data_IF_221760196679
#
_entry.id   IF_221760196679
#
_cell.length_a   1.000
_cell.length_b   1.000
_cell.length_c   1.000
_cell.angle_alpha   90.00
_cell.angle_beta   90.00
_cell.angle_gamma   90.00
#
_symmetry.space_group_name_H-M   'P 1'
#
loop_
_entity.id
_entity.type
_entity.pdbx_description
1 polymer ?
#
# COMPACT_ATOMS: atom_id res chain seq x y z
N UNK A 1 -10.53 -9.29 -10.82
CA UNK A 1 -9.55 -8.06 -10.49
C UNK A 1 -9.70 -6.58 -11.84
N UNK A 2 -9.42 -6.01 -11.18
CA UNK A 2 -9.43 -4.69 -12.17
C UNK A 2 -9.42 -4.39 -13.21
N UNK A 3 -8.19 -5.14 -14.16
CA UNK A 3 -8.21 -5.86 -15.38
C UNK A 3 -9.61 -6.79 -16.36
N UNK A 4 -10.00 -7.43 -15.30
CA UNK A 4 -10.79 -8.51 -16.06
C UNK A 4 -12.27 -7.43 -16.09
N UNK A 5 -12.32 -6.56 -14.61
CA UNK A 5 -13.49 -5.17 -14.83
C UNK A 5 -13.37 -4.83 -15.85
N UNK A 6 -12.00 -4.24 -16.84
CA UNK A 6 -12.15 -2.98 -17.74
C UNK A 6 -12.05 -4.11 -18.89
N UNK A 7 -11.00 -5.04 -19.30
CA UNK A 7 -11.04 -5.84 -20.48
C UNK A 7 -12.72 -6.41 -20.40
N UNK A 8 -13.40 -6.63 -19.63
CA UNK A 8 -14.91 -7.50 -20.03
C UNK A 8 -16.32 -5.99 -20.34
N UNK A 9 -15.68 -5.21 -19.88
CA UNK A 9 -16.71 -4.17 -19.88
C UNK A 9 -16.63 -3.51 -21.98
N UNK A 10 -15.03 -3.53 -22.23
CA UNK A 10 -14.51 -3.18 -23.77
C UNK A 10 -14.55 -4.20 -24.11
N UNK A 11 -14.92 -5.01 -24.76
CA UNK A 11 -15.19 -6.10 -25.78
C UNK A 11 -14.26 -7.49 -25.37
N UNK A 12 -14.11 -8.06 -24.02
CA UNK A 12 -12.84 -9.51 -23.41
C UNK A 12 -11.33 -8.76 -24.04
N UNK A 13 -11.10 -7.87 -24.37
CA UNK A 13 -10.04 -8.09 -25.25
C UNK A 13 -8.69 -8.27 -24.13
N UNK A 14 -7.80 -9.41 -24.66
CA UNK A 14 -7.01 -9.63 -24.01
C UNK A 14 -5.76 -8.42 -23.61
N UNK A 15 -5.59 -8.05 -24.88
CA UNK A 15 -4.66 -6.91 -25.19
C UNK A 15 -5.29 -5.38 -24.19
N UNK A 16 -6.48 -5.23 -24.07
CA UNK A 16 -6.56 -4.25 -22.89
C UNK A 16 -6.47 -4.81 -21.55
N UNK A 17 -6.73 -5.89 -21.22
CA UNK A 17 -6.26 -6.91 -19.96
C UNK A 17 -4.82 -6.77 -19.42
N UNK A 18 -3.58 -6.84 -20.53
CA UNK A 18 -2.49 -7.31 -20.58
C UNK A 18 -1.94 -5.36 -20.24
N UNK A 19 -3.10 -4.71 -21.36
CA UNK A 19 -2.40 -2.99 -20.96
C UNK A 19 -2.55 -2.35 -19.20
N UNK A 20 -3.73 -2.72 -18.64
CA UNK A 20 -4.18 -2.76 -17.88
C UNK A 20 -3.10 -3.07 -16.16
N UNK A 21 -3.04 -4.17 -17.00
CA UNK A 21 -2.01 -5.04 -15.60
C UNK A 21 -0.60 -4.60 -16.29
N UNK A 22 -0.25 -4.06 -17.09
CA UNK A 22 1.12 -3.81 -17.08
C UNK A 22 1.30 -2.34 -16.16
N UNK A 23 0.14 -1.12 -16.48
CA UNK A 23 0.43 -0.31 -16.29
C UNK A 23 -0.48 -0.14 -14.59
N UNK A 24 -0.91 -1.11 -13.76
CA UNK A 24 -1.49 -1.64 -12.47
C UNK A 24 -0.06 -2.42 -11.79
N UNK A 25 1.14 -2.96 -12.42
CA UNK A 25 2.55 -3.38 -11.87
C UNK A 25 3.11 -2.47 -11.97
N UNK A 26 3.36 -1.29 -12.76
CA UNK A 26 4.16 0.69 -12.68
C UNK A 26 3.64 0.90 -11.65
N UNK A 27 2.11 0.96 -11.69
CA UNK A 27 1.71 1.91 -10.16
C UNK A 27 1.81 1.86 -9.32
N UNK A 28 1.98 -0.35 -8.80
CA UNK A 28 2.45 -0.37 -7.50
C UNK A 28 3.52 -0.52 -6.95
N UNK A 29 4.48 -0.65 -8.17
CA UNK A 29 5.79 -0.66 -7.35
C UNK A 29 6.48 0.19 -6.40
N UNK A 30 6.00 1.71 -7.19
CA UNK A 30 6.43 2.99 -6.01
C UNK A 30 5.95 2.25 -4.55
N UNK A 31 5.00 2.25 -4.37
CA UNK A 31 4.00 1.72 -3.76
C UNK A 31 4.25 0.85 -2.60
N UNK A 32 4.65 -0.37 -3.24
CA UNK A 32 5.69 -1.85 -2.63
C UNK A 32 7.25 -1.06 -2.24
N UNK A 33 7.44 0.00 -3.05
CA UNK A 33 9.08 0.14 -2.72
C UNK A 33 8.87 1.45 -1.36
N UNK A 34 7.90 2.11 -1.28
CA UNK A 34 7.31 2.84 -0.56
C UNK A 34 7.22 1.85 1.15
N UNK A 35 6.59 0.50 0.74
CA UNK A 35 6.60 0.17 2.09
C UNK A 35 7.67 -0.56 2.91
N UNK A 36 8.95 -1.09 1.86
CA UNK A 36 10.10 -1.68 1.68
C UNK A 36 10.94 -0.56 2.62
N UNK A 37 10.52 0.54 2.50
CA UNK A 37 11.75 1.60 2.45
C UNK A 37 11.38 1.93 4.12
N UNK A 38 9.59 1.93 4.37
CA UNK A 38 9.12 2.12 5.73
C UNK A 38 9.69 1.15 6.82
N UNK A 39 9.65 0.11 6.57
CA UNK A 39 10.18 -1.06 7.08
C UNK A 39 11.71 -1.17 7.94
N UNK A 40 12.65 -0.98 6.27
CA UNK A 40 13.61 -0.45 6.71
C UNK A 40 14.38 0.17 7.54
N UNK A 41 13.94 1.67 6.96
CA UNK A 41 14.05 2.72 7.60
C UNK A 41 13.56 2.68 9.55
N UNK A 42 12.66 1.97 9.48
CA UNK A 42 12.08 1.78 11.19
C UNK A 42 13.06 0.97 12.34
N UNK A 43 13.66 0.13 10.99
CA UNK A 43 14.25 -1.20 11.86
C UNK A 43 15.75 -0.44 12.32
N UNK A 44 15.57 0.41 11.07
CA UNK A 44 17.26 0.95 11.91
C UNK A 44 17.15 2.40 12.75
N UNK A 45 16.17 2.59 13.03
CA UNK A 45 15.72 3.87 13.71
C UNK A 45 15.77 3.02 15.05
N UNK A 46 15.00 1.82 15.43
CA UNK A 46 14.68 0.73 16.59
C UNK A 46 16.40 0.78 17.51
N UNK A 47 17.44 -0.02 16.16
CA UNK A 47 18.74 -0.75 16.60
C UNK A 47 19.39 0.16 16.46
N UNK A 48 19.38 1.93 16.66
CA UNK A 48 20.46 2.80 16.59
C UNK A 48 21.40 3.12 15.61
N UNK A 49 20.74 2.26 14.18
CA UNK A 49 21.26 2.31 13.11
C UNK A 49 21.16 3.39 12.31
N UNK A 50 20.28 4.35 12.30
CA UNK A 50 20.26 5.86 11.75
C UNK A 50 20.75 6.44 10.52
N UNK A 51 22.40 5.97 11.08
CA UNK A 51 23.07 6.66 9.76
C UNK A 51 23.69 5.79 9.14
N UNK A 52 23.19 4.76 9.40
CA UNK A 52 23.66 3.48 8.29
C UNK A 52 22.91 3.11 7.16
N UNK A 53 23.65 2.72 6.26
CA UNK A 53 22.53 2.37 4.70
C UNK A 53 21.46 1.34 5.10
N UNK A 54 20.12 2.16 4.74
CA UNK A 54 18.45 1.40 3.97
C UNK A 54 19.10 0.40 3.89
N UNK A 55 20.05 0.07 2.62
CA UNK A 55 19.87 -0.75 1.79
C UNK A 55 19.35 -2.13 2.19
N UNK A 56 20.77 -2.82 3.02
CA UNK A 56 20.77 -4.04 3.81
C UNK A 56 19.16 -4.60 4.53
N UNK A 57 18.85 -4.16 5.52
CA UNK A 57 17.63 -4.20 5.60
C UNK A 57 16.65 -4.00 4.59
N UNK A 58 16.39 -3.47 3.70
CA UNK A 58 15.92 -3.32 2.45
C UNK A 58 15.65 -4.19 2.01
N UNK A 59 16.89 -4.75 1.18
CA UNK A 59 16.96 -5.85 0.64
C UNK A 59 16.47 -7.19 1.29
N UNK A 60 17.34 -7.17 2.56
CA UNK A 60 16.64 -8.79 3.44
C UNK A 60 15.04 -8.51 3.72
N UNK A 61 14.12 -7.41 3.56
CA UNK A 61 12.61 -7.16 3.84
C UNK A 61 12.04 -7.61 2.78
N UNK A 62 12.88 -7.48 1.16
CA UNK A 62 12.04 -7.57 0.43
C UNK A 62 12.41 -9.10 -0.34
N UNK A 63 13.67 -9.58 -0.09
CA UNK A 63 13.89 -10.82 -0.39
C UNK A 63 13.11 -11.84 1.36
N UNK A 64 13.17 -11.88 2.25
CA UNK A 64 12.20 -12.36 3.42
C UNK A 64 10.42 -12.32 2.85
N UNK A 65 10.08 -11.50 2.50
CA UNK A 65 8.78 -11.50 1.79
C UNK A 65 8.67 -11.69 0.51
N UNK A 66 9.60 -11.92 -0.03
CA UNK A 66 8.98 -12.97 -1.40
C UNK A 66 9.26 -14.09 -1.22
N UNK A 67 10.07 -14.74 -0.24
CA UNK A 67 9.97 -15.99 0.12
C UNK A 67 8.65 -16.55 0.89
N UNK A 68 8.40 -15.76 1.95
CA UNK A 68 7.45 -15.94 2.65
C UNK A 68 6.13 -15.77 1.86
N UNK A 69 5.62 -14.83 0.88
CA UNK A 69 4.48 -14.81 -0.36
C UNK A 69 4.73 -16.22 -1.14
N UNK A 70 6.09 -16.42 -1.71
CA UNK A 70 6.01 -17.59 -2.73
C UNK A 70 4.94 -18.51 -1.85
N UNK A 71 5.90 -19.01 -0.67
CA UNK A 71 5.70 -20.24 0.04
C UNK A 71 4.28 -20.64 0.72
N UNK A 72 4.11 -19.03 1.10
CA UNK A 72 2.41 -18.88 1.84
C UNK A 72 1.66 -18.20 1.38
N UNK A 73 1.81 -17.49 0.29
CA UNK A 73 0.83 -16.67 -0.62
C UNK A 73 0.06 -17.56 -1.80
N UNK A 74 1.40 -17.85 -2.27
CA UNK A 74 0.63 -18.78 -3.85
C UNK A 74 0.66 -20.08 -4.05
N UNK A 75 0.35 -20.40 -3.14
CA UNK A 75 -0.09 -22.33 -2.34
C UNK A 75 -0.86 -23.01 -3.60
N UNK A 76 -1.81 -22.86 -4.37
CA UNK A 76 -3.11 -23.19 -4.88
C UNK A 76 -3.29 -22.09 -6.12
N UNK A 77 -3.88 -22.99 -7.42
CA UNK A 77 -4.14 -22.31 -8.55
C UNK A 77 -5.38 -22.15 -8.20
N UNK A 78 -6.21 -23.07 -7.53
CA UNK A 78 -7.94 -22.68 -7.18
C UNK A 78 -7.91 -21.70 -6.26
N UNK A 79 -8.33 -20.36 -6.46
CA UNK A 79 -8.53 -19.39 -6.19
C UNK A 79 -10.23 -19.57 -4.78
N UNK A 80 -10.28 -20.47 -5.02
CA UNK A 80 -11.86 -21.01 -4.47
C UNK A 80 -12.20 -21.11 -2.73
N UNK A 81 -10.84 -20.82 -2.21
CA UNK A 81 -11.50 -20.95 -0.77
C UNK A 81 -11.12 -19.54 -0.65
N UNK A 82 -12.55 -18.91 -0.09
CA UNK A 82 -12.50 -17.57 0.10
C UNK A 82 -11.86 -16.92 1.01
N UNK A 83 -11.30 -15.89 1.36
CA UNK A 83 -9.85 -15.88 2.42
C UNK A 83 -10.52 -15.88 3.51
N UNK A 84 -11.84 -15.75 3.57
CA UNK A 84 -12.45 -15.07 5.08
C UNK A 84 -11.76 -15.25 6.27
N UNK A 85 -10.71 -15.74 6.67
CA UNK A 85 -9.18 -15.90 7.26
C UNK A 85 -8.11 -14.56 7.08
N UNK A 86 -8.35 -14.31 5.79
CA UNK A 86 -7.15 -13.12 5.73
C UNK A 86 -7.73 -11.63 5.63
N UNK A 87 -9.29 -11.68 5.56
CA UNK A 87 -9.96 -10.71 5.81
C UNK A 87 -10.02 -10.29 7.49
N UNK A 88 -10.68 -11.91 8.10
CA UNK A 88 -10.55 -11.48 9.37
C UNK A 88 -8.92 -10.77 9.88
N UNK A 89 -8.38 -11.27 9.23
CA UNK A 89 -6.58 -11.66 9.96
C UNK A 89 -6.10 -10.03 9.84
N UNK A 90 -6.63 -9.09 8.65
CA UNK A 90 -6.56 -7.84 8.16
C UNK A 90 -7.40 -6.92 9.06
N UNK A 91 -8.52 -7.54 9.73
CA UNK A 91 -9.52 -6.40 10.31
C UNK A 91 -8.51 -6.58 11.62
N UNK A 92 -8.15 -7.86 12.17
CA UNK A 92 -7.32 -7.66 13.41
C UNK A 92 -6.28 -6.94 13.58
N UNK A 93 -5.56 -7.00 12.29
CA UNK A 93 -4.15 -6.05 12.50
C UNK A 93 -4.58 -4.63 12.58
N UNK A 94 -5.64 -4.41 11.85
CA UNK A 94 -6.10 -2.68 11.74
C UNK A 94 -6.44 -2.54 12.84
N UNK A 95 -7.15 -3.23 13.51
CA UNK A 95 -7.39 -3.18 15.24
C UNK A 95 -6.13 -2.92 15.93
N UNK A 96 -5.43 -3.12 16.09
CA UNK A 96 -4.05 -3.26 16.62
C UNK A 96 -3.29 -2.09 16.39
N UNK A 97 -3.01 -1.74 14.83
CA UNK A 97 -2.28 -0.61 14.29
C UNK A 97 -3.12 0.59 14.64
N UNK A 98 -3.98 0.61 14.65
CA UNK A 98 -5.35 2.17 15.88
C UNK A 98 -4.63 1.55 16.77
N UNK A 99 -4.49 0.90 17.35
CA UNK A 99 -4.56 0.88 19.14
C UNK A 99 -3.05 1.83 19.63
N UNK A 100 -1.89 0.78 18.59
CA UNK A 100 -0.89 1.34 18.65
C UNK A 100 -0.67 3.14 18.51
N UNK A 101 -0.61 3.33 17.53
CA UNK A 101 -1.15 4.21 16.95
C UNK A 101 -1.70 5.54 18.26
N UNK A 102 -3.13 5.06 18.14
CA UNK A 102 -4.09 6.20 19.06
C UNK A 102 -2.40 6.24 20.65
N UNK A 103 -2.04 5.33 20.89
CA UNK A 103 -1.13 5.11 22.00
C UNK A 103 -0.08 5.71 22.19
N UNK A 104 0.71 5.73 20.69
CA UNK A 104 1.44 6.97 20.40
C UNK A 104 0.75 8.36 20.72
N UNK A 105 0.25 8.40 19.65
CA UNK A 105 -1.00 9.99 19.63
C UNK A 105 -0.96 10.34 20.99
N UNK A 106 -1.57 9.47 21.86
CA UNK A 106 -1.51 10.11 23.64
C UNK A 106 -0.38 10.33 24.13
N UNK A 107 -0.05 9.50 24.15
CA UNK A 107 1.34 9.90 24.79
C UNK A 107 2.20 10.84 24.07
N UNK A 108 2.66 11.32 23.19
CA UNK A 108 3.10 12.42 22.53
C UNK A 108 2.13 13.43 22.81
N UNK A 109 0.78 14.26 22.56
CA UNK A 109 -0.07 15.15 23.32
C UNK A 109 -0.30 15.25 24.43
N UNK A 110 -0.30 14.11 25.15
CA UNK A 110 -0.84 14.23 26.22
C UNK A 110 0.49 14.01 27.69
N UNK A 111 1.29 13.35 27.09
CA UNK A 111 2.94 13.44 27.80
C UNK A 111 3.92 13.73 27.70
N UNK A 112 3.96 14.63 26.50
CA UNK A 112 5.04 15.12 25.93
C UNK A 112 4.74 16.89 25.69
N UNK A 113 3.51 16.81 25.88
CA UNK A 113 3.15 18.05 25.61
C UNK A 113 1.87 18.28 25.96
N UNK A 114 1.28 18.02 27.14
CA UNK A 114 0.08 18.67 28.22
C UNK A 114 -0.96 18.81 27.35
N UNK A 115 -1.71 17.99 26.00
CA UNK A 115 -3.07 18.34 25.59
C UNK A 115 -2.57 18.88 24.13
N UNK A 116 -3.77 18.90 23.40
CA UNK A 116 -3.72 19.33 22.18
C UNK A 116 -3.25 21.00 21.96
N UNK A 117 -3.87 21.90 22.81
CA UNK A 117 -3.53 23.15 23.18
C UNK A 117 -1.76 23.48 22.71
N UNK A 118 -1.37 22.54 23.91
CA UNK A 118 0.05 22.84 24.18
C UNK A 118 1.19 22.63 23.19
N UNK A 119 0.73 21.33 22.11
CA UNK A 119 1.42 21.29 21.36
C UNK A 119 1.28 22.63 19.84
N UNK A 120 0.10 22.28 19.52
CA UNK A 120 -0.15 23.86 18.13
C UNK A 120 -0.10 25.24 19.13
N UNK A 121 0.10 25.96 20.35
CA UNK A 121 0.20 26.82 21.15
C UNK A 121 2.21 26.84 20.77
N UNK A 122 2.69 25.91 21.03
CA UNK A 122 4.76 26.09 20.89
C UNK A 122 4.27 25.61 19.43
N UNK A 123 3.63 24.98 18.83
CA UNK A 123 4.85 24.99 17.17
C UNK A 123 3.77 26.79 16.45
N UNK A 124 2.54 27.23 16.81
CA UNK A 124 2.20 28.82 16.47
C UNK A 124 3.20 29.40 16.77
N UNK A 125 3.90 29.58 17.86
CA UNK A 125 5.19 29.93 18.63
C UNK A 125 6.57 29.99 17.69
N UNK A 126 6.82 29.44 16.85
CA UNK A 126 8.11 28.86 16.00
C UNK A 126 7.53 29.73 14.44
N UNK A 127 7.74 30.64 14.02
CA UNK A 127 7.76 31.16 12.71
C UNK A 127 7.40 30.25 11.73
N UNK A 128 8.30 29.31 11.32
CA UNK A 128 8.72 28.43 10.47
C UNK A 128 7.47 26.96 10.48
N UNK A 129 6.94 26.95 11.44
CA UNK A 129 6.18 26.15 11.80
C UNK A 129 4.55 26.35 11.92
N UNK A 130 4.38 27.97 12.30
CA UNK A 130 3.45 28.61 11.90
C UNK A 130 2.96 28.77 10.56
N UNK A 131 3.65 28.80 9.47
CA UNK A 131 3.16 28.53 8.44
C UNK A 131 2.42 27.55 7.63
N UNK A 132 2.76 26.26 8.57
CA UNK A 132 2.48 25.11 8.18
C UNK A 132 0.53 24.56 8.36
N UNK A 133 0.37 26.02 9.26
CA UNK A 133 -1.61 25.74 9.70
C UNK A 133 -1.89 26.43 8.27
N UNK A 134 -1.27 27.36 7.50
CA UNK A 134 -2.21 27.30 6.15
C UNK A 134 -1.79 26.52 4.99
N UNK A 135 -2.78 26.13 3.72
CA UNK A 135 -2.06 25.38 2.81
C UNK A 135 -1.23 26.31 1.80
N UNK A 136 -1.31 27.70 1.80
CA UNK A 136 0.09 28.38 1.29
C UNK A 136 1.62 28.32 1.94
N UNK A 137 0.70 28.35 3.39
CA UNK A 137 2.30 28.57 3.90
C UNK A 137 3.12 26.79 4.02
N UNK A 138 2.60 25.76 3.82
CA UNK A 138 2.68 24.66 3.80
C UNK A 138 3.04 24.24 2.19
N UNK A 139 3.08 25.69 1.42
CA UNK A 139 3.68 25.10 -0.01
C UNK A 139 2.42 23.85 -0.89
N UNK A 140 1.10 24.16 -0.52
CA UNK A 140 0.48 23.80 -1.11
C UNK A 140 -0.72 24.65 -1.32
N UNK A 141 -0.86 24.50 -2.68
CA UNK A 141 -2.01 25.43 -3.97
C UNK A 141 -3.11 24.79 -3.45
N UNK A 142 -3.89 25.31 -3.91
CA UNK A 142 -5.37 24.93 -3.55
C UNK A 142 -5.81 23.92 -4.91
N UNK A 143 -4.87 24.01 -6.21
CA UNK A 143 -5.40 23.46 -7.29
C UNK A 143 -4.74 21.89 -6.59
N UNK A 144 -3.55 22.03 -6.53
CA UNK A 144 -2.68 20.78 -5.58
C UNK A 144 -3.39 19.90 -4.43
N UNK A 145 -3.97 20.62 -3.78
CA UNK A 145 -5.09 20.31 -2.92
C UNK A 145 -6.28 19.55 -3.55
N UNK A 146 -7.01 20.08 -4.30
CA UNK A 146 -7.75 19.21 -5.22
C UNK A 146 -7.46 18.09 -5.63
N UNK A 147 -6.18 18.17 -6.93
CA UNK A 147 -5.49 17.39 -6.86
C UNK A 147 -5.28 16.23 -5.85
N UNK A 148 -4.99 16.49 -4.89
CA UNK A 148 -4.29 15.32 -3.44
C UNK A 148 -5.43 14.44 -3.14
N UNK A 149 -6.75 15.04 -3.47
CA UNK A 149 -8.03 15.08 -3.22
C UNK A 149 -8.29 13.45 -4.19
N UNK A 150 -8.75 14.30 -5.06
CA UNK A 150 -9.00 13.25 -6.62
C UNK A 150 -8.18 11.96 -6.58
N UNK A 151 -6.88 12.27 -6.55
CA UNK A 151 -5.58 11.21 -6.55
C UNK A 151 -6.05 9.99 -5.50
N UNK A 152 -6.59 10.88 -3.97
CA UNK A 152 -6.81 9.81 -2.76
C UNK A 152 -8.00 8.91 -3.19
N UNK A 153 -9.30 9.65 -3.65
CA UNK A 153 -10.59 9.37 -3.99
C UNK A 153 -9.91 8.21 -5.30
N UNK A 154 -9.43 8.24 -5.81
CA UNK A 154 -9.28 7.35 -7.09
C UNK A 154 -8.63 6.26 -6.49
N UNK A 155 -7.47 6.21 -5.63
CA UNK A 155 -6.60 5.40 -5.10
C UNK A 155 -7.82 4.32 -3.88
N UNK A 156 -8.63 5.02 -3.17
CA UNK A 156 -9.33 4.60 -2.34
C UNK A 156 -10.52 2.98 -3.33
N UNK A 157 -10.70 3.36 -4.38
CA UNK A 157 -11.58 2.44 -5.10
C UNK A 157 -10.56 1.84 -5.92
N UNK A 158 -9.79 2.19 -7.19
CA UNK A 158 -9.10 1.24 -7.94
C UNK A 158 -8.14 1.03 -8.00
N UNK A 159 -7.19 0.78 -6.52
CA UNK A 159 -6.01 0.01 -6.61
C UNK A 159 -6.35 -1.14 -6.57
N UNK A 160 -5.58 -2.00 -6.92
CA UNK A 160 -6.00 -3.55 -7.05
C UNK A 160 -6.18 -4.22 -5.89
N UNK A 161 -5.37 -3.72 -4.95
CA UNK A 161 -5.78 -4.20 -3.12
C UNK A 161 -7.14 -3.79 -2.75
N UNK A 162 -7.62 -2.17 -2.70
CA UNK A 162 -9.23 -2.15 -2.37
C UNK A 162 -10.14 -2.65 -3.17
N UNK A 163 -10.01 -3.06 -4.58
CA UNK A 163 -10.97 -3.15 -5.67
C UNK A 163 -11.28 -4.56 -5.30
N UNK A 164 -9.80 -5.29 -5.30
CA UNK A 164 -10.03 -7.04 -4.37
C UNK A 164 -11.18 -7.02 -3.24
N UNK A 165 -10.71 -6.27 -2.61
CA UNK A 165 -11.00 -6.23 -0.90
C UNK A 165 -12.53 -5.68 -1.01
N UNK A 166 -13.00 -4.92 -1.72
CA UNK A 166 -14.24 -4.12 -1.97
C UNK A 166 -15.22 -5.22 -2.95
N UNK A 167 -14.72 -5.45 -3.93
CA UNK A 167 -15.43 -6.14 -5.22
C UNK A 167 -15.30 -7.91 -5.17
N UNK A 168 -14.54 -8.21 -4.79
CA UNK A 168 -13.92 -9.74 -5.36
C UNK A 168 -14.06 -10.17 -4.19
N UNK A 169 -13.89 -10.02 -2.83
CA UNK A 169 -14.05 -10.69 -1.49
C UNK A 169 -14.99 -10.23 -0.61
N UNK A 170 -15.80 -9.26 -1.31
CA UNK A 170 -17.12 -9.01 -0.39
C UNK A 170 -18.39 -9.57 -0.61
N UNK A 171 -18.68 -10.45 0.13
CA UNK A 171 -19.51 -10.89 0.07
C UNK A 171 -21.21 -10.79 0.04
N UNK A 172 -21.42 -9.31 0.84
CA UNK A 172 -22.57 -9.33 0.71
C UNK A 172 -22.37 -7.36 0.48
N UNK A 173 -23.46 -6.74 -0.42
CA UNK A 173 -23.59 -5.30 -0.66
C UNK A 173 -23.55 -4.80 0.55
N UNK A 174 -24.03 -5.04 1.67
CA UNK A 174 -24.74 -4.34 2.70
C UNK A 174 -23.43 -4.03 3.17
N UNK A 175 -21.94 -5.19 3.53
CA UNK A 175 -21.20 -4.84 4.16
C UNK A 175 -20.78 -3.36 3.10
N UNK A 176 -20.63 -2.78 2.30
CA UNK A 176 -20.44 -1.54 1.88
C UNK A 176 -20.88 -0.61 2.41
N UNK A 177 -22.07 -0.91 2.58
CA UNK A 177 -23.14 0.73 3.33
C UNK A 177 -22.54 0.80 4.86
N UNK A 178 -21.96 -0.27 5.16
CA UNK A 178 -21.72 -0.32 6.87
C UNK A 178 -19.89 0.30 6.07
N UNK A 179 -19.15 0.22 5.32
CA UNK A 179 -18.40 0.16 5.43
C UNK A 179 -17.59 2.09 4.47
N UNK A 180 -18.94 2.61 4.20
CA UNK A 180 -18.67 3.58 3.65
C UNK A 180 -18.66 4.82 4.99
N UNK A 181 -19.52 4.20 5.96
CA UNK A 181 -18.60 5.59 7.12
C UNK A 181 -17.98 4.64 8.22
N UNK A 182 -17.46 3.58 8.23
CA UNK A 182 -16.94 3.08 9.45
C UNK A 182 -15.31 3.19 8.74
N UNK A 183 -14.98 3.16 7.29
CA UNK A 183 -13.90 3.64 6.72
C UNK A 183 -13.39 5.33 6.87
N UNK A 184 -14.40 6.36 6.25
CA UNK A 184 -14.36 7.64 6.92
C UNK A 184 -13.58 7.82 8.78
N UNK A 185 -14.57 7.17 9.22
CA UNK A 185 -14.56 7.38 10.62
C UNK A 185 -13.01 6.72 11.42
N UNK A 186 -12.70 5.42 11.06
CA UNK A 186 -11.56 4.89 11.21
C UNK A 186 -10.00 5.61 10.09
N UNK A 187 -10.41 6.26 9.39
CA UNK A 187 -9.67 7.25 8.62
C UNK A 187 -9.55 8.55 9.50
N UNK A 188 -10.36 9.69 10.05
CA UNK A 188 -10.54 10.41 11.04
C UNK A 188 -9.74 10.08 12.37
N UNK A 189 -10.40 8.59 13.00
CA UNK A 189 -9.81 8.26 14.15
C UNK A 189 -8.26 8.27 14.43
N UNK A 190 -7.76 7.96 13.16
CA UNK A 190 -6.55 7.81 13.45
C UNK A 190 -5.23 8.55 12.52
N UNK A 191 -6.33 9.75 11.92
CA UNK A 191 -5.53 11.29 11.97
C UNK A 191 -5.39 12.33 13.01
N UNK A 192 -6.43 12.45 13.79
CA UNK A 192 -6.37 13.48 14.97
C UNK A 192 -5.12 13.03 15.44
N UNK A 193 -4.36 12.31 15.46
CA UNK A 193 -2.53 12.30 16.09
C UNK A 193 -1.75 12.68 15.12
N UNK A 194 -1.74 12.42 14.06
CA UNK A 194 -0.79 12.76 13.40
C UNK A 194 0.16 13.88 13.03
N UNK A 195 -0.95 15.22 13.28
CA UNK A 195 -0.70 16.39 13.47
C UNK A 195 -0.06 17.01 14.63
N UNK A 196 -0.31 16.22 16.49
CA UNK A 196 0.42 16.22 17.21
C UNK A 196 1.87 15.89 17.11
N UNK A 197 2.19 14.37 16.60
CA UNK A 197 3.18 13.95 16.17
C UNK A 197 4.00 14.59 15.53
N UNK A 198 3.91 14.75 13.98
CA UNK A 198 4.27 15.90 12.98
C UNK A 198 5.10 16.84 14.01
N UNK A 199 3.96 17.96 14.64
CA UNK A 199 4.32 19.12 15.39
C UNK A 199 5.28 18.61 16.39
N UNK A 200 4.76 17.58 17.34
CA UNK A 200 5.94 17.22 18.52
C UNK A 200 7.15 16.79 17.43
N UNK A 201 7.58 15.93 16.85
CA UNK A 201 8.70 15.70 16.34
C UNK A 201 9.67 16.96 15.88
N UNK A 202 8.56 17.63 14.89
CA UNK A 202 10.02 19.02 14.50
C UNK A 202 9.71 19.71 16.02
N UNK A 203 9.63 20.23 16.74
CA UNK A 203 9.67 21.02 17.98
C UNK A 203 10.56 20.14 19.07
N UNK A 204 10.67 18.78 18.97
CA UNK A 204 11.85 17.89 19.83
C UNK A 204 12.86 17.59 19.49
N UNK A 205 12.41 16.88 17.28
CA UNK A 205 13.74 16.51 17.20
C UNK A 205 14.09 17.44 15.62
N UNK A 206 13.35 18.81 15.93
CA UNK A 206 13.84 19.55 14.41
C UNK A 206 15.32 19.51 14.81
N UNK A 207 16.14 19.99 13.86
CA UNK A 207 17.72 20.06 13.30
C UNK A 207 18.37 19.23 13.86
N UNK A 208 17.73 17.84 14.09
CA UNK A 208 18.74 17.03 14.74
C UNK A 208 18.95 15.95 13.49
N UNK A 209 19.11 16.26 12.12
CA UNK A 209 19.45 15.10 11.15
C UNK A 209 17.98 14.31 11.26
N UNK A 210 16.84 13.92 11.54
CA UNK A 210 15.89 13.29 11.85
C UNK A 210 15.07 13.23 10.63
N UNK A 211 14.30 12.56 9.84
CA UNK A 211 13.43 12.53 8.80
C UNK A 211 11.62 12.62 9.42
N UNK A 212 11.15 13.49 8.68
CA UNK A 212 10.11 13.45 9.46
C UNK A 212 9.17 11.97 9.73
N UNK A 213 9.02 11.03 8.06
CA UNK A 213 8.96 9.93 8.33
C UNK A 213 9.72 9.30 9.69
N UNK A 214 10.32 9.19 10.76
CA UNK A 214 10.72 8.34 11.42
C UNK A 214 9.71 9.05 13.28
N UNK A 215 9.34 10.28 13.08
CA UNK A 215 9.34 10.99 14.40
C UNK A 215 8.25 10.09 14.97
N UNK A 216 7.43 9.17 14.48
CA UNK A 216 6.72 8.20 15.32
C UNK A 216 7.25 6.80 16.03
N UNK A 217 8.64 6.79 15.68
CA UNK A 217 9.57 5.90 16.33
C UNK A 217 10.49 6.75 16.98
N UNK A 218 11.45 7.55 16.07
CA UNK A 218 11.73 8.36 17.33
C UNK A 218 11.83 9.19 18.66
N UNK A 219 10.21 9.84 18.59
CA UNK A 219 9.58 10.40 19.60
C UNK A 219 9.84 9.06 21.00
N UNK A 220 9.09 8.41 20.76
CA UNK A 220 9.09 7.55 22.09
C UNK A 220 10.50 7.31 22.99
N UNK A 221 11.37 6.69 21.70
CA UNK A 221 12.80 6.04 21.71
C UNK A 221 13.21 7.68 22.84
N UNK A 222 13.49 8.93 21.82
CA UNK A 222 14.25 9.54 22.54
C UNK A 222 13.49 9.94 24.29
N UNK A 223 12.59 9.94 24.22
CA UNK A 223 11.72 9.83 25.33
C UNK A 223 11.95 9.26 26.22
N UNK A 224 12.53 7.87 25.93
CA UNK A 224 13.07 6.62 26.91
C UNK A 224 12.00 6.09 26.85
N UNK A 225 11.14 5.61 26.23
CA UNK A 225 9.69 5.04 26.40
C UNK A 225 9.86 4.03 24.99
N UNK A 226 11.03 3.09 25.11
CA UNK A 226 11.72 2.11 24.22
C UNK A 226 10.16 1.17 24.20
N UNK A 227 9.35 0.64 24.87
CA UNK A 227 8.00 -0.34 24.82
C UNK A 227 7.23 0.24 23.84
N UNK A 228 7.10 1.43 23.33
CA UNK A 228 6.00 1.89 23.12
C UNK A 228 6.52 2.18 21.23
N UNK A 229 7.90 2.56 21.26
CA UNK A 229 8.62 2.16 20.31
C UNK A 229 8.69 0.92 19.13
N UNK A 230 8.35 0.02 20.49
CA UNK A 230 8.28 -1.12 19.70
C UNK A 230 7.07 -1.68 19.11
N UNK A 231 5.98 -1.24 20.14
CA UNK A 231 4.45 -1.54 19.47
C UNK A 231 4.28 -0.78 18.37
N UNK A 232 4.82 0.54 18.26
CA UNK A 232 4.46 1.32 17.13
C UNK A 232 5.17 0.16 15.86
N UNK A 233 6.22 -0.04 16.04
CA UNK A 233 7.34 -0.72 15.26
C UNK A 233 6.38 -1.72 15.16
N UNK A 234 6.16 -2.89 15.41
CA UNK A 234 5.42 -4.04 15.52
C UNK A 234 3.87 -3.52 14.70
N UNK A 235 3.23 -2.54 14.96
CA UNK A 235 2.28 -2.17 13.99
C UNK A 235 2.36 -1.57 12.56
N UNK A 236 3.57 -0.75 12.61
CA UNK A 236 4.07 -0.38 10.78
C UNK A 236 4.82 -1.91 10.25
N UNK A 237 5.37 -2.40 10.81
CA UNK A 237 5.97 -3.50 10.35
C UNK A 237 4.31 -4.63 9.53
N UNK A 238 4.14 -4.71 10.55
CA UNK A 238 2.34 -5.63 10.05
C UNK A 238 1.97 -5.14 9.48
N UNK A 239 1.36 -3.81 9.07
CA UNK A 239 0.84 -2.91 7.96
C UNK A 239 1.61 -3.00 6.48
N UNK A 240 2.72 -2.41 6.83
CA UNK A 240 4.13 -2.74 5.67
C UNK A 240 3.59 -4.22 4.86
N UNK A 241 4.09 -5.49 5.81
CA UNK A 241 4.48 -6.74 5.16
C UNK A 241 2.57 -6.94 4.41
N UNK A 242 2.04 -7.20 5.07
CA UNK A 242 0.33 -7.40 5.17
C UNK A 242 0.21 -6.88 3.63
N UNK A 243 0.10 -5.62 3.51
CA UNK A 243 -0.02 -4.84 2.11
C UNK A 243 1.10 -5.31 1.00
N UNK A 244 2.12 -5.52 1.11
CA UNK A 244 2.81 -5.91 0.71
C UNK A 244 2.78 -7.52 -0.23
N UNK A 245 2.24 -8.40 0.70
CA UNK A 245 1.85 -9.93 0.54
C UNK A 245 0.34 -9.84 -0.63
N UNK A 246 -0.20 -9.02 -0.09
CA UNK A 246 -1.78 -9.07 -0.54
C UNK A 246 -1.40 -8.62 -2.06
N UNK A 247 -1.19 -7.14 -2.15
CA UNK A 247 -0.87 -6.92 -3.15
C UNK A 247 -0.04 -7.54 -4.51
N UNK A 248 1.58 -8.50 -4.05
CA UNK A 248 1.69 -9.06 -5.09
C UNK A 248 1.12 -10.55 -5.11
N UNK A 249 0.11 -10.97 -4.02
CA UNK A 249 -0.63 -11.61 -4.88
C UNK A 249 -1.67 -11.37 -5.82
N UNK A 250 -2.10 -10.27 -5.74
CA UNK A 250 -3.20 -9.83 -6.56
C UNK A 250 -2.57 -9.54 -8.26
N UNK A 251 -1.11 -8.90 -8.03
CA UNK A 251 -0.71 -8.80 -9.38
C UNK A 251 -0.30 -9.89 -9.69
N UNK A 252 0.17 -10.88 -8.90
CA UNK A 252 0.94 -11.94 -9.57
C UNK A 252 -0.08 -12.80 -10.34
N UNK A 253 -1.27 -12.82 -9.62
CA UNK A 253 -2.99 -13.51 -10.52
C UNK A 253 -3.00 -12.26 -11.65
N UNK A 254 -3.11 -11.26 -11.68
CA UNK A 254 -3.74 -10.80 -12.91
C UNK A 254 -2.30 -10.63 -13.96
N UNK A 255 -1.01 -10.58 -13.24
CA UNK A 255 -0.12 -10.90 -14.81
C UNK A 255 -0.03 -12.48 -15.36
N UNK A 256 -0.41 -13.44 -14.55
CA UNK A 256 -0.62 -14.79 -15.01
C UNK A 256 -1.73 -15.00 -16.06
N UNK A 257 -2.97 -14.01 -15.62
CA UNK A 257 -4.17 -13.75 -15.96
C UNK A 257 -4.05 -13.34 -17.62
N UNK A 258 -3.61 -12.57 -17.38
CA UNK A 258 -4.14 -11.20 -18.64
C UNK A 258 -1.88 -11.43 -19.77
N UNK A 259 -1.11 -11.29 -18.98
CA UNK A 259 -0.16 -11.44 -19.86
C UNK A 259 0.22 -12.84 -19.93
N UNK A 260 0.89 -14.41 -18.87
CA UNK A 260 0.75 -15.31 -19.76
C UNK A 260 -0.23 -16.36 -20.49
N UNK A 261 -1.24 -16.43 -19.39
CA UNK A 261 -2.43 -17.08 -19.90
C UNK A 261 -2.87 -16.90 -21.79
N UNK A 262 -2.62 -15.79 -22.36
CA UNK A 262 -2.56 -15.59 -23.87
C UNK A 262 -2.01 -16.06 -24.63
N UNK A 263 -0.87 -15.98 -24.02
CA UNK A 263 0.48 -16.53 -24.79
C UNK A 263 0.22 -18.33 -24.96
N UNK A 264 0.07 -18.83 -23.67
CA UNK A 264 -0.11 -19.97 -23.56
C UNK A 264 -1.43 -20.72 -24.06
N UNK A 265 -2.39 -20.08 -24.48
CA UNK A 265 -3.63 -20.85 -25.40
C UNK A 265 -4.13 -20.90 -26.57
N UNK A 266 -2.43 -20.01 -27.46
CA UNK A 266 -1.77 -19.68 -28.50
C UNK A 266 -1.50 -21.38 -28.91
N UNK A 267 -0.96 -22.09 -28.08
CA UNK A 267 -0.27 -23.21 -28.80
C UNK A 267 -1.20 -24.17 -28.96
N UNK A 268 -1.38 -24.95 -29.59
CA UNK A 268 -2.25 -25.96 -29.73
C UNK A 268 -2.55 -27.19 -29.34
N UNK A 269 -3.59 -27.41 -28.24
CA UNK A 269 -3.70 -28.52 -27.99
C UNK A 269 -3.54 -29.61 -27.98
N UNK A 270 -2.42 -30.57 -28.11
CA UNK A 270 -2.00 -31.86 -28.86
C UNK A 270 -3.26 -32.78 -28.29
N UNK A 271 -3.92 -33.07 -29.05
CA UNK A 271 -5.35 -34.58 -28.83
C UNK A 271 -6.09 -34.77 -27.69
N UNK A 272 -6.88 -35.25 -27.74
CA UNK A 272 -7.81 -35.36 -26.47
C UNK A 272 -7.85 -36.46 -25.10
N UNK A 273 -6.87 -37.07 -25.46
CA UNK A 273 -6.41 -38.13 -24.53
C UNK A 273 -4.85 -37.19 -23.62
N UNK A 274 -4.60 -36.04 -24.20
CA UNK A 274 -3.78 -35.43 -23.48
C UNK A 274 -4.36 -34.03 -22.60
N UNK A 275 -5.71 -33.99 -22.66
CA UNK A 275 -6.18 -32.92 -22.45
C UNK A 275 -6.19 -32.94 -20.70
N UNK A 276 -6.29 -33.79 -19.77
CA UNK A 276 -6.06 -33.86 -18.38
C UNK A 276 -4.82 -33.52 -18.27
N UNK A 277 -3.90 -33.72 -19.17
CA UNK A 277 -2.19 -33.54 -18.92
C UNK A 277 -1.95 -32.19 -19.11
N UNK A 278 -2.41 -31.31 -20.39
CA UNK A 278 -2.64 -30.51 -20.47
C UNK A 278 -3.17 -29.35 -19.65
N UNK A 279 -4.15 -29.73 -18.95
CA UNK A 279 -4.64 -28.56 -17.87
C UNK A 279 -3.76 -28.86 -16.44
N UNK A 280 -3.32 -29.70 -16.38
CA UNK A 280 -2.16 -30.11 -15.40
C UNK A 280 -1.34 -29.22 -15.17
N UNK A 281 -0.65 -29.23 -16.69
CA UNK A 281 0.69 -28.59 -17.30
C UNK A 281 0.26 -26.72 -16.79
N UNK A 282 -0.78 -26.77 -17.64
CA UNK A 282 -0.99 -25.34 -17.41
C UNK A 282 -1.87 -24.56 -15.68
N UNK A 283 -1.96 -25.95 -15.07
CA UNK A 283 -2.31 -24.89 -13.84
C UNK A 283 -0.63 -24.91 -13.08
N UNK A 284 0.04 -26.25 -13.64
CA UNK A 284 2.00 -25.77 -12.98
C UNK A 284 2.19 -24.82 -13.26
N UNK A 285 2.43 -24.38 -14.88
CA UNK A 285 2.81 -23.13 -15.08
C UNK A 285 2.23 -21.80 -14.87
N UNK A 286 0.98 -21.78 -14.79
CA UNK A 286 0.42 -20.78 -13.92
C UNK A 286 0.94 -20.70 -12.49
N UNK A 287 1.03 -21.66 -12.01
CA UNK A 287 1.73 -21.24 -10.38
C UNK A 287 3.00 -21.20 -10.33
N UNK A 288 4.07 -21.67 -11.40
CA UNK A 288 5.08 -21.03 -10.94
C UNK A 288 5.28 -19.64 -11.68
N UNK A 289 4.62 -19.19 -12.29
CA UNK A 289 4.54 -17.83 -13.26
C UNK A 289 3.87 -16.80 -11.92
N UNK A 290 3.00 -17.21 -11.33
CA UNK A 290 2.68 -16.59 -10.28
C UNK A 290 3.86 -16.05 -9.24
N UNK A 291 4.20 -17.11 -9.17
CA UNK A 291 5.56 -17.17 -7.83
C UNK A 291 6.68 -16.28 -8.42
N UNK A 292 7.13 -16.31 -10.01
CA UNK A 292 8.37 -15.36 -10.60
C UNK A 292 7.64 -14.22 -10.51
N UNK A 293 6.68 -13.83 -10.59
CA UNK A 293 5.70 -12.51 -10.68
C UNK A 293 5.85 -11.73 -9.38
N UNK A 294 5.66 -12.60 -8.15
CA UNK A 294 5.89 -12.13 -7.18
C UNK A 294 7.42 -11.60 -6.90
N UNK A 295 8.66 -12.30 -7.27
CA UNK A 295 9.77 -12.04 -6.95
C UNK A 295 10.00 -10.96 -8.08
N UNK A 296 9.59 -10.66 -9.43
CA UNK A 296 9.80 -10.03 -10.33
C UNK A 296 9.26 -8.50 -9.98
N UNK A 297 7.91 -8.47 -8.92
CA UNK A 297 7.57 -7.07 -8.81
C UNK A 297 8.15 -6.91 -7.29
N UNK A 298 8.46 -8.10 -6.46
CA UNK A 298 9.34 -7.19 -5.62
C UNK A 298 10.69 -6.87 -5.80
N UNK A 299 11.37 -7.78 -6.49
CA UNK A 299 12.50 -7.05 -7.03
C UNK A 299 12.83 -6.09 -7.71
N UNK A 300 11.31 -5.39 -8.66
CA UNK A 300 11.41 -4.48 -9.44
C UNK A 300 11.31 -3.35 -8.01
N UNK A 301 10.77 -3.35 -6.81
CA UNK A 301 10.31 -2.45 -6.31
C UNK A 301 11.38 -2.09 -5.31
N UNK A 302 12.04 -3.06 -5.30
CA UNK A 302 13.19 -2.77 -4.48
C UNK A 302 14.66 -2.13 -5.45
N UNK A 303 14.37 -2.48 -6.46
CA UNK A 303 15.52 -1.79 -7.57
C UNK A 303 14.73 -0.36 -7.87
N UNK A 304 13.54 0.18 -7.84
CA UNK A 304 12.72 1.43 -7.76
C UNK A 304 13.50 1.97 -6.52
N UNK A 305 13.18 1.36 -5.37
CA UNK A 305 13.87 1.69 -3.99
C UNK A 305 15.03 2.48 -3.71
N UNK A 306 15.73 1.25 -4.36
CA UNK A 306 17.11 2.10 -4.44
C UNK A 306 17.92 2.99 -5.62
N UNK A 307 16.81 3.06 -6.52
CA UNK A 307 17.56 4.12 -7.69
C UNK A 307 16.79 5.36 -7.43
N UNK A 308 15.33 5.45 -6.56
CA UNK A 308 14.60 6.95 -6.51
C UNK A 308 14.13 6.59 -5.17
N UNK A 309 13.58 5.74 -4.51
CA UNK A 309 13.11 5.83 -3.08
C UNK A 309 14.09 5.90 -1.86
N UNK A 310 14.86 5.87 -2.05
CA UNK A 310 16.13 6.50 -0.83
C UNK A 310 15.76 7.70 -0.60
N UNK A 311 15.36 8.53 -1.49
CA UNK A 311 15.83 10.52 -1.06
C UNK A 311 14.10 10.94 -1.11
N UNK A 312 13.52 10.26 -1.54
CA UNK A 312 11.95 11.00 -1.82
C UNK A 312 11.64 10.40 -0.36
N UNK A 313 10.67 11.59 0.19
CA UNK A 313 9.34 11.25 1.10
C UNK A 313 8.81 10.21 0.98
N UNK A 314 8.64 9.44 2.08
CA UNK A 314 7.53 8.38 1.80
C UNK A 314 6.11 8.88 0.95
N UNK A 315 5.65 10.12 1.52
CA UNK A 315 4.12 10.53 0.57
C UNK A 315 4.87 10.73 -0.78
N UNK A 316 5.92 11.21 -1.74
CA UNK A 316 5.67 11.61 -2.46
C UNK A 316 5.81 10.31 -3.49
N UNK A 317 6.42 9.13 -2.96
CA UNK A 317 6.83 7.82 -3.62
C UNK A 317 5.43 7.07 -3.95
N UNK A 318 4.22 7.33 -2.71
CA UNK A 318 3.12 7.16 -2.92
C UNK A 318 2.15 7.83 -3.72
N UNK A 319 2.27 8.51 -3.56
CA UNK A 319 1.36 9.94 -4.87
C UNK A 319 1.62 9.30 -6.61
N UNK A 320 3.03 9.24 -6.90
CA UNK A 320 3.27 8.84 -8.04
C UNK A 320 2.79 7.14 -8.25
N UNK A 321 2.06 6.33 -7.21
CA UNK A 321 1.16 4.89 -7.55
C UNK A 321 -0.45 5.42 -7.93
N UNK A 322 -0.60 7.01 -7.05
CA UNK A 322 -1.91 7.00 -6.91
C UNK A 322 -2.51 7.66 -8.16
N UNK A 323 -1.27 8.36 -9.15
CA UNK A 323 -1.50 9.50 -10.19
C UNK A 323 -1.65 8.43 -11.30
N UNK A 324 -1.13 6.79 -11.49
CA UNK A 324 -1.01 5.81 -11.85
C UNK A 324 -2.44 5.25 -12.01
N UNK A 325 -3.05 5.12 -11.02
CA UNK A 325 -4.16 4.20 -10.61
C UNK A 325 -5.07 4.89 -11.30
N UNK A 326 -4.84 6.32 -10.91
CA UNK A 326 -5.88 7.43 -11.49
C UNK A 326 -6.33 7.60 -13.25
N UNK A 327 -5.45 6.76 -13.59
CA UNK A 327 -5.50 7.07 -15.27
C UNK A 327 -7.05 6.13 -15.61
N UNK A 328 -7.01 5.05 -14.26
CA UNK A 328 -8.20 4.00 -14.81
C UNK A 328 -9.41 4.82 -14.73
N UNK A 329 -9.58 5.35 -13.52
CA UNK A 329 -10.95 6.56 -13.65
C UNK A 329 -11.87 6.75 -15.26
N UNK A 330 -11.34 7.50 -15.59
CA UNK A 330 -12.06 7.38 -17.23
C UNK A 330 -12.86 6.38 -17.76
N UNK A 331 -11.71 5.10 -17.81
CA UNK A 331 -11.99 3.84 -18.30
C UNK A 331 -13.51 3.41 -17.36
N UNK A 332 -13.32 3.53 -16.36
CA UNK A 332 -14.12 2.76 -15.10
C UNK A 332 -15.07 3.38 -15.20
N UNK A 333 -15.33 4.60 -14.92
CA UNK A 333 -16.51 5.81 -15.04
C UNK A 333 -17.17 5.49 -16.46
N UNK A 334 -16.88 5.72 -17.32
CA UNK A 334 -17.07 5.50 -19.08
C UNK A 334 -17.96 3.72 -19.08
N UNK A 335 -17.05 3.13 -17.91
CA UNK A 335 -17.61 1.88 -18.06
C UNK A 335 -18.93 1.42 -17.42
N UNK A 336 -19.21 2.03 -16.20
CA UNK A 336 -20.28 2.37 -15.49
C UNK A 336 -21.90 2.89 -16.04
N UNK A 337 -20.96 4.07 -16.22
CA UNK A 337 -22.59 4.84 -16.46
C UNK A 337 -22.65 5.22 -17.92
N UNK A 338 -21.76 5.18 -18.68
CA UNK A 338 -21.68 5.07 -20.33
C UNK A 338 -22.02 4.13 -21.17
N UNK A 339 -23.30 3.64 -21.69
CA UNK A 339 -24.13 2.64 -22.05
C UNK A 339 -22.97 2.28 -23.70
N UNK A 340 -23.36 3.06 -24.19
CA UNK A 340 -22.40 3.35 -25.52
C UNK A 340 -21.24 3.35 -25.65
N UNK A 341 -20.16 3.34 -24.56
CA UNK A 341 -18.64 3.20 -24.37
C UNK A 341 -18.39 2.23 -25.68
N UNK A 342 -17.30 2.17 -26.69
CA UNK A 342 -16.70 1.45 -27.51
C UNK A 342 -15.28 1.60 -26.90
N UNK A 343 -14.55 0.35 -27.50
CA UNK A 343 -13.40 -0.08 -27.25
C UNK A 343 -12.52 1.14 -27.89
#
# INVERSE_FOLDING_TARGET
SIADFISARYGKSAALGALVTGVCVLGVVPYVALQIKAIASSYLILTGGQHLSTTGPALFTAGALAAFTVLFGVRSVEATERHEGVVLAVALESLVKLLAFLLLGGFVTFKLFHGFGDVFDQAAAVPALRQLFTLHGAGTSGAEWVTLLALSMSAVLLLPRQFQVSVVENVDEDHLRKAMWLFPLYLLIINVFVLPIAFGGLLRLGGRGFDADTFVLALPLTAGHSWLALLTYLGGLSAGSSMIIVETIALSVMMSNHLLMPLLVRVPAARPEGQRRWFAYLSRVALQSRRLAVVLVLGLAFGYYAAIGRTLPLVNTGLVSFAAVAQFVPAVLGGLYWKGGTR
#
